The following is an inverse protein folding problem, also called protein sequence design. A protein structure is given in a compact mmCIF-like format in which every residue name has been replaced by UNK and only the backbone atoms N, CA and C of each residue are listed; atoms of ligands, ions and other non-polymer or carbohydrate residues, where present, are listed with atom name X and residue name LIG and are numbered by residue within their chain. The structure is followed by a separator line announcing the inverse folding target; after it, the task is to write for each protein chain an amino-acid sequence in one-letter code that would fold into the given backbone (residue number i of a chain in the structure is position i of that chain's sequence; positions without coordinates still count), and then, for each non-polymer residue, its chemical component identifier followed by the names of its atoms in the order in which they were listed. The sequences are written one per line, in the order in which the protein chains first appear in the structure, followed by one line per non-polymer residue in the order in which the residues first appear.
data_IF_394885690170
#
_entry.id   IF_394885690170
#
_cell.length_a   1.000
_cell.length_b   1.000
_cell.length_c   1.000
_cell.angle_alpha   90.00
_cell.angle_beta   90.00
_cell.angle_gamma   90.00
#
_symmetry.space_group_name_H-M   'P 1'
#
loop_
_entity.id
_entity.type
_entity.pdbx_description
1 polymer ?
#
# COMPACT_ATOMS: atom_id res chain seq x y z
N UNK A 1 8.99 -13.53 11.21
CA UNK A 1 7.94 -14.52 10.98
C UNK A 1 7.71 -14.94 9.46
N UNK A 2 7.65 -14.11 8.57
CA UNK A 2 7.90 -14.21 7.01
C UNK A 2 8.38 -14.93 6.48
N UNK A 3 9.85 -14.83 6.65
CA UNK A 3 10.89 -16.07 6.20
C UNK A 3 10.94 -17.21 7.30
N UNK A 4 10.11 -17.41 8.64
CA UNK A 4 10.08 -18.46 9.55
C UNK A 4 8.36 -19.32 8.63
N UNK A 5 7.45 -18.63 8.10
CA UNK A 5 6.39 -19.06 7.24
C UNK A 5 6.76 -19.95 5.61
N UNK A 6 7.65 -18.88 5.11
CA UNK A 6 8.28 -19.75 3.91
C UNK A 6 9.22 -21.01 3.81
N UNK A 7 9.77 -20.99 5.02
CA UNK A 7 10.76 -22.19 5.44
C UNK A 7 9.90 -23.00 5.81
N UNK A 8 8.55 -22.62 6.37
CA UNK A 8 7.87 -24.17 6.72
C UNK A 8 7.01 -24.72 5.54
N UNK A 9 6.64 -23.91 4.66
CA UNK A 9 6.84 -23.69 3.54
C UNK A 9 7.01 -24.81 2.38
N UNK A 10 8.74 -24.68 2.82
CA UNK A 10 9.38 -25.34 1.81
C UNK A 10 9.78 -26.73 2.25
N UNK A 11 10.11 -26.75 3.76
CA UNK A 11 10.73 -27.78 4.28
C UNK A 11 9.62 -28.71 4.93
N UNK A 12 8.19 -28.05 5.28
CA UNK A 12 7.84 -28.92 5.87
C UNK A 12 6.40 -29.49 5.26
N UNK A 13 5.83 -28.57 4.22
CA UNK A 13 4.94 -28.65 3.50
C UNK A 13 4.82 -28.83 2.21
N UNK A 14 6.22 -28.75 1.73
CA UNK A 14 6.67 -29.36 0.38
C UNK A 14 6.14 -28.49 -1.13
N UNK A 15 5.94 -27.33 -0.40
CA UNK A 15 5.60 -26.17 -1.28
C UNK A 15 6.38 -25.74 -2.25
N UNK A 16 7.36 -26.45 -3.36
CA UNK A 16 8.49 -25.83 -4.33
C UNK A 16 8.78 -26.45 -4.67
N UNK A 17 8.31 -25.75 -6.31
CA UNK A 17 8.50 -26.22 -7.56
C UNK A 17 9.28 -26.92 -8.10
N UNK A 18 10.65 -26.16 -7.13
CA UNK A 18 11.62 -26.90 -7.48
C UNK A 18 12.11 -27.94 -6.97
N UNK A 19 12.12 -28.09 -6.24
CA UNK A 19 12.34 -29.61 -4.80
C UNK A 19 11.14 -30.43 -4.46
N UNK A 20 9.88 -30.05 -5.46
CA UNK A 20 8.82 -31.36 -5.85
C UNK A 20 8.24 -30.81 -4.22
N UNK A 21 6.96 -31.96 -3.90
CA UNK A 21 6.49 -32.24 -2.57
C UNK A 21 7.05 -33.03 -1.61
N UNK A 22 8.20 -32.93 -1.22
CA UNK A 22 9.06 -33.49 -0.57
C UNK A 22 9.21 -32.96 0.61
N UNK A 23 8.99 -33.44 1.61
CA UNK A 23 9.31 -32.67 3.09
C UNK A 23 10.58 -33.13 3.60
N UNK A 24 11.44 -31.73 3.90
CA UNK A 24 12.73 -32.31 4.43
C UNK A 24 12.82 -31.82 5.55
N UNK A 25 14.17 -32.38 6.53
CA UNK A 25 14.01 -32.66 8.12
C UNK A 25 13.45 -33.60 8.49
N UNK A 26 13.93 -33.57 9.55
CA UNK A 26 13.15 -35.09 10.71
C UNK A 26 11.44 -34.33 10.78
N UNK A 27 10.77 -35.02 10.71
CA UNK A 27 9.81 -35.09 11.96
C UNK A 27 10.20 -34.83 13.25
N UNK A 28 9.41 -33.66 14.02
CA UNK A 28 9.37 -33.32 15.49
C UNK A 28 9.18 -34.83 15.95
N UNK A 29 9.10 -35.95 15.74
CA UNK A 29 9.27 -37.06 16.99
C UNK A 29 9.73 -36.28 18.67
N UNK A 30 8.66 -36.15 19.30
CA UNK A 30 8.92 -35.69 20.46
C UNK A 30 10.21 -37.00 21.32
N UNK A 31 11.60 -36.79 20.76
CA UNK A 31 12.56 -37.54 21.42
C UNK A 31 12.55 -36.98 22.29
N UNK A 32 11.90 -35.96 23.72
CA UNK A 32 12.33 -35.05 24.48
C UNK A 32 12.74 -36.39 25.36
N UNK A 33 13.60 -37.12 25.22
CA UNK A 33 14.13 -38.26 25.96
C UNK A 33 15.53 -38.45 26.22
N UNK A 34 16.11 -37.95 27.74
CA UNK A 34 17.59 -37.79 27.90
C UNK A 34 18.96 -37.06 27.18
N UNK A 35 18.24 -35.65 28.07
CA UNK A 35 19.77 -34.94 27.99
C UNK A 35 21.14 -34.84 27.32
N UNK A 36 20.81 -35.43 25.89
CA UNK A 36 21.53 -35.25 24.97
C UNK A 36 20.60 -34.08 23.79
N UNK A 37 21.51 -32.91 23.79
CA UNK A 37 21.40 -32.12 22.75
C UNK A 37 21.83 -32.60 21.52
N UNK A 38 21.18 -33.57 20.64
CA UNK A 38 21.56 -33.48 19.93
C UNK A 38 21.11 -32.88 18.77
N UNK A 39 22.49 -32.24 17.89
CA UNK A 39 22.38 -31.04 17.29
C UNK A 39 21.43 -31.51 16.33
N UNK A 40 20.15 -30.45 15.25
CA UNK A 40 19.34 -31.27 14.33
C UNK A 40 20.37 -31.42 13.24
N UNK A 41 20.37 -32.59 13.29
CA UNK A 41 20.99 -33.32 11.92
C UNK A 41 19.88 -33.18 10.80
N UNK A 42 20.54 -32.53 9.87
CA UNK A 42 20.26 -32.14 8.46
C UNK A 42 20.50 -33.12 7.75
N UNK A 43 19.47 -34.39 7.04
CA UNK A 43 18.93 -35.41 6.65
C UNK A 43 18.84 -35.05 4.89
N UNK A 44 19.24 -33.92 4.17
CA UNK A 44 20.00 -33.64 3.27
C UNK A 44 21.28 -32.48 3.13
N UNK A 45 21.60 -32.99 1.87
CA UNK A 45 22.69 -32.47 1.17
C UNK A 45 22.70 -31.12 0.98
N UNK A 46 24.50 -30.93 1.40
CA UNK A 46 24.32 -28.78 0.95
C UNK A 46 23.84 -28.74 0.07
N UNK A 47 24.16 -29.20 -1.02
CA UNK A 47 23.26 -28.77 -2.46
C UNK A 47 21.66 -28.97 -2.32
N UNK A 48 20.99 -29.40 -1.76
CA UNK A 48 19.31 -29.26 -1.05
C UNK A 48 18.96 -28.25 -0.60
N UNK A 49 20.16 -27.98 0.53
CA UNK A 49 20.19 -26.54 1.70
C UNK A 49 19.74 -25.38 0.69
N UNK A 50 21.06 -25.61 -0.36
CA UNK A 50 21.48 -24.47 -1.00
C UNK A 50 20.15 -24.00 -1.64
N UNK A 51 19.25 -24.82 -2.63
CA UNK A 51 18.13 -25.04 -3.33
C UNK A 51 16.72 -24.29 -2.13
N UNK A 52 16.87 -25.24 -1.29
CA UNK A 52 16.07 -24.55 0.19
C UNK A 52 15.98 -23.36 0.29
N UNK A 53 17.00 -22.31 0.60
CA UNK A 53 17.35 -21.16 0.88
C UNK A 53 17.26 -20.32 -0.45
N UNK A 54 17.21 -21.09 -1.93
CA UNK A 54 16.72 -20.26 -2.77
C UNK A 54 15.17 -19.92 -2.93
N UNK A 55 14.80 -21.35 -3.08
CA UNK A 55 13.09 -21.13 -2.71
C UNK A 55 12.79 -20.18 -1.96
N UNK A 56 13.57 -20.46 -0.43
CA UNK A 56 12.59 -19.49 0.43
C UNK A 56 12.73 -17.49 -0.06
N UNK A 57 14.41 -17.98 -0.51
CA UNK A 57 14.57 -16.65 -1.05
C UNK A 57 13.96 -15.43 -1.93
N UNK A 58 13.08 -16.63 -3.03
CA UNK A 58 12.22 -16.48 -3.72
C UNK A 58 10.74 -15.86 -3.78
N UNK A 59 10.33 -16.50 -2.25
CA UNK A 59 8.73 -16.55 -2.26
C UNK A 59 8.84 -15.33 -1.56
N UNK A 60 9.84 -14.86 -0.54
CA UNK A 60 9.89 -13.49 -0.01
C UNK A 60 10.00 -12.46 -0.84
N UNK A 61 11.34 -12.88 -1.71
CA UNK A 61 11.19 -11.34 -2.56
C UNK A 61 10.18 -11.61 -3.68
N UNK A 62 9.52 -11.93 -3.82
CA UNK A 62 7.96 -12.06 -4.92
C UNK A 62 6.85 -11.55 -3.65
N UNK A 63 6.54 -12.10 -2.79
CA UNK A 63 5.39 -11.68 -1.94
C UNK A 63 6.10 -10.20 -1.34
N UNK A 64 7.15 -9.46 -1.14
CA UNK A 64 7.67 -7.96 -0.71
C UNK A 64 7.24 -7.35 -2.23
N UNK A 65 8.04 -7.82 -3.33
CA UNK A 65 7.57 -7.37 -4.95
C UNK A 65 5.93 -7.12 -5.33
N UNK A 66 5.22 -7.52 -5.07
CA UNK A 66 3.90 -7.86 -5.30
C UNK A 66 3.31 -6.86 -4.23
N UNK A 67 3.19 -7.42 -3.10
CA UNK A 67 3.03 -6.41 -2.24
C UNK A 67 3.69 -4.46 -2.33
N UNK A 68 4.65 -4.35 -2.29
CA UNK A 68 4.63 -3.31 -2.94
C UNK A 68 4.29 -2.68 -4.19
N UNK A 69 3.95 -3.57 -5.30
CA UNK A 69 2.81 -3.24 -6.32
C UNK A 69 1.77 -2.90 -5.94
N UNK A 70 1.19 -3.72 -5.45
CA UNK A 70 -0.15 -3.41 -4.62
C UNK A 70 -0.87 -2.19 -4.32
N UNK A 71 0.40 -2.18 -3.02
CA UNK A 71 0.31 -0.27 -1.92
C UNK A 71 0.48 0.63 -3.37
N UNK A 72 1.68 0.37 -4.09
CA UNK A 72 1.80 1.80 -4.76
C UNK A 72 0.33 2.07 -5.65
N UNK A 73 0.01 0.74 -6.40
CA UNK A 73 -0.92 1.01 -7.12
C UNK A 73 -2.46 1.56 -6.62
N UNK A 74 -2.46 1.50 -5.38
CA UNK A 74 -3.68 1.74 -4.56
C UNK A 74 -3.48 2.58 -3.15
N UNK A 75 -2.06 3.92 -3.65
CA UNK A 75 -1.61 4.45 -2.78
C UNK A 75 -2.98 5.43 -2.26
N UNK A 76 -3.58 5.86 -3.67
CA UNK A 76 -4.70 7.09 -3.04
C UNK A 76 -5.82 6.14 -2.17
N UNK A 77 -6.00 5.07 -2.30
CA UNK A 77 -6.85 4.10 -0.90
C UNK A 77 -6.51 4.25 0.18
N UNK A 78 -4.83 3.68 0.50
CA UNK A 78 -4.52 3.60 1.67
C UNK A 78 -3.98 5.18 2.47
N UNK A 79 -3.87 6.32 1.59
CA UNK A 79 -3.92 7.83 2.18
C UNK A 79 -5.20 7.54 2.44
N UNK A 80 -6.41 7.66 1.80
CA UNK A 80 -8.17 7.66 2.42
C UNK A 80 -8.52 7.19 3.41
N UNK A 81 -7.94 5.89 3.77
CA UNK A 81 -8.01 4.74 4.47
C UNK A 81 -7.33 5.53 6.04
N UNK A 82 -6.22 5.83 5.74
CA UNK A 82 -5.18 6.28 7.09
C UNK A 82 -6.11 7.86 7.61
N UNK A 83 -6.14 9.28 6.53
CA UNK A 83 -7.14 10.23 6.92
C UNK A 83 -8.47 9.70 7.50
N UNK A 84 -9.27 8.62 7.29
CA UNK A 84 -10.54 7.81 7.82
C UNK A 84 -10.14 8.04 9.31
N UNK A 85 -9.44 6.70 9.26
CA UNK A 85 -8.91 6.58 10.97
C UNK A 85 -8.31 7.34 11.74
N UNK A 86 -7.74 8.51 11.16
CA UNK A 86 -6.87 9.75 11.81
C UNK A 86 -8.56 10.37 12.27
N UNK A 87 -9.16 10.62 11.71
CA UNK A 87 -10.62 11.41 11.95
C UNK A 87 -11.37 10.88 12.90
N UNK A 88 -11.72 9.38 12.85
CA UNK A 88 -12.49 8.69 13.17
C UNK A 88 -12.07 7.79 14.54
N UNK A 89 -10.91 7.18 14.64
CA UNK A 89 -10.22 6.44 15.28
C UNK A 89 -10.44 4.82 15.03
N UNK A 90 -11.57 4.29 14.77
CA UNK A 90 -12.24 3.46 14.36
C UNK A 90 -13.02 3.25 12.50
N UNK A 91 -12.82 2.33 12.15
CA UNK A 91 -13.45 1.82 10.83
C UNK A 91 -13.96 0.19 10.94
N UNK A 92 -15.20 0.05 10.35
CA UNK A 92 -16.11 -1.17 10.42
C UNK A 92 -15.78 -1.66 8.97
N UNK A 93 -16.20 -2.82 8.84
CA UNK A 93 -16.14 -3.69 7.54
C UNK A 93 -16.90 -3.11 6.34
N UNK A 94 -18.27 -2.44 6.64
CA UNK A 94 -18.61 -1.68 5.90
C UNK A 94 -18.24 -0.75 5.33
N UNK A 95 -17.86 0.21 6.23
CA UNK A 95 -17.63 1.65 6.14
C UNK A 95 -15.59 1.35 4.97
N UNK A 96 -15.12 0.43 5.81
CA UNK A 96 -13.68 0.17 5.02
C UNK A 96 -14.02 -0.59 3.47
N UNK A 97 -15.25 -1.08 3.07
CA UNK A 97 -15.73 -1.47 1.57
C UNK A 97 -16.44 0.00 0.94
N UNK A 98 -17.27 0.42 1.88
CA UNK A 98 -17.30 1.47 1.11
C UNK A 98 -16.43 2.45 0.29
N UNK A 99 -15.15 2.48 0.97
CA UNK A 99 -14.06 3.83 0.98
C UNK A 99 -13.37 2.91 -0.02
N UNK A 100 -13.07 1.49 -0.01
CA UNK A 100 -12.26 0.80 -1.20
C UNK A 100 -13.17 0.92 -2.61
N UNK A 101 -14.36 1.18 -2.29
CA UNK A 101 -15.19 1.09 -3.63
C UNK A 101 -15.23 2.52 -4.11
N UNK A 102 -14.87 3.75 -3.01
CA UNK A 102 -15.20 5.39 -3.84
C UNK A 102 -16.27 5.21 -3.13
N UNK A 103 -17.35 4.95 -2.49
CA UNK A 103 -19.13 5.04 -2.10
C UNK A 103 -18.61 5.98 -0.99
N UNK A 104 -20.02 6.85 -0.47
CA UNK A 104 -19.91 7.34 0.74
C UNK A 104 -19.77 6.62 2.07
N UNK A 105 -19.17 6.69 3.08
CA UNK A 105 -18.76 6.25 3.96
C UNK A 105 -20.19 5.88 5.21
N UNK A 106 -21.14 4.76 5.17
CA UNK A 106 -22.08 4.93 6.08
C UNK A 106 -21.73 5.79 7.09
N UNK A 107 -22.50 6.45 7.99
CA UNK A 107 -21.99 7.11 9.55
C UNK A 107 -21.28 8.06 9.92
N UNK A 108 -20.54 8.88 8.76
CA UNK A 108 -19.97 9.97 8.58
C UNK A 108 -20.83 11.22 8.07
N UNK A 109 -20.48 12.28 9.16
CA UNK A 109 -21.05 12.97 8.53
C UNK A 109 -20.33 13.78 7.60
N UNK A 110 -21.19 13.65 6.10
CA UNK A 110 -20.68 14.23 5.01
C UNK A 110 -20.17 15.75 4.94
N UNK A 111 -19.05 16.41 4.48
CA UNK A 111 -18.58 17.78 5.18
C UNK A 111 -19.64 18.08 3.70
N UNK A 112 -20.87 18.94 4.33
CA UNK A 112 -21.53 19.84 3.31
C UNK A 112 -20.49 20.41 2.69
N UNK A 113 -20.52 19.81 1.43
CA UNK A 113 -19.69 21.15 0.14
C UNK A 113 -20.54 22.41 0.10
N UNK A 114 -20.14 23.17 0.72
CA UNK A 114 -20.90 24.82 0.84
C UNK A 114 -20.76 24.83 -0.76
N UNK A 115 -22.25 24.84 -0.76
CA UNK A 115 -22.81 24.75 -2.16
C UNK A 115 -22.35 25.87 -3.05
N UNK A 116 -21.31 25.70 -4.08
CA UNK A 116 -21.05 26.41 -4.34
C UNK A 116 -22.09 28.10 -5.01
N UNK A 117 -21.99 29.14 -4.37
CA UNK A 117 -22.37 30.09 -4.74
C UNK A 117 -22.84 29.84 -6.46
N UNK A 118 -24.13 29.97 -6.88
CA UNK A 118 -24.29 30.34 -8.11
C UNK A 118 -23.99 30.85 -8.73
N UNK A 119 -23.36 31.09 -9.98
CA UNK A 119 -22.43 32.71 -10.34
C UNK A 119 -23.35 33.35 -11.10
N UNK A 120 -24.06 34.16 -10.26
CA UNK A 120 -24.60 34.92 -10.83
C UNK A 120 -24.02 36.10 -11.75
N UNK A 121 -24.90 35.89 -12.76
CA UNK A 121 -24.82 36.68 -14.29
C UNK A 121 -22.88 37.00 -14.61
N UNK A 122 -22.20 36.26 -15.16
CA UNK A 122 -21.25 36.98 -15.97
C UNK A 122 -21.75 38.06 -17.37
N UNK A 123 -21.40 39.08 -17.05
CA UNK A 123 -22.09 39.86 -18.07
C UNK A 123 -21.79 39.33 -19.43
N UNK A 124 -22.39 39.23 -20.49
CA UNK A 124 -21.87 39.37 -21.66
C UNK A 124 -20.84 39.99 -22.23
N UNK A 125 -20.28 39.11 -22.95
CA UNK A 125 -19.38 39.87 -23.23
C UNK A 125 -19.50 40.90 -24.23
N UNK A 126 -20.58 41.77 -24.75
CA UNK A 126 -21.71 43.12 -25.53
C UNK A 126 -21.87 44.39 -24.46
N UNK A 127 -21.14 43.91 -23.02
CA UNK A 127 -21.31 45.34 -21.98
C UNK A 127 -20.25 45.88 -21.93
N UNK A 128 -18.80 46.03 -22.57
CA UNK A 128 -17.87 46.22 -22.62
C UNK A 128 -18.05 47.91 -22.69
N UNK A 129 -17.72 48.96 -22.63
CA UNK A 129 -17.41 50.26 -22.94
C UNK A 129 -16.24 50.47 -24.03
N UNK A 130 -16.19 51.38 -25.30
CA UNK A 130 -15.19 51.28 -25.72
C UNK A 130 -14.27 51.76 -24.77
N UNK A 131 -12.96 51.35 -25.26
CA UNK A 131 -11.71 51.54 -24.74
C UNK A 131 -10.81 53.22 -25.51
N UNK A 132 -11.86 54.03 -24.80
CA UNK A 132 -11.17 55.49 -25.55
C UNK A 132 -11.30 56.57 -24.62
N UNK A 133 -10.07 56.66 -23.91
CA UNK A 133 -9.60 57.53 -23.16
C UNK A 133 -8.45 56.87 -21.77
N UNK A 134 -7.67 56.78 -22.42
CA UNK A 134 -6.61 56.51 -21.48
C UNK A 134 -5.33 57.84 -22.10
N UNK A 135 -5.33 58.81 -20.64
CA UNK A 135 -4.60 60.20 -20.97
C UNK A 135 -3.10 59.08 -20.85
N UNK A 136 -2.17 59.82 -21.39
CA UNK A 136 -0.72 59.28 -22.02
C UNK A 136 0.30 60.27 -20.90
N UNK A 137 0.54 59.67 -19.86
CA UNK A 137 1.19 60.86 -18.77
C UNK A 137 2.66 60.66 -19.46
N UNK A 138 2.82 61.57 -20.48
CA UNK A 138 4.06 61.84 -20.79
C UNK A 138 4.03 63.20 -19.72
N UNK A 139 5.00 63.38 -18.51
CA UNK A 139 6.19 64.26 -18.56
C UNK A 139 6.12 64.52 -16.76
N UNK A 140 7.80 65.02 -16.64
CA UNK A 140 8.61 65.13 -15.38
C UNK A 140 9.36 64.53 -14.73
N UNK A 141 10.12 63.86 -15.15
CA UNK A 141 11.60 63.95 -13.85
C UNK A 141 12.24 65.29 -13.90
N UNK A 142 12.22 65.78 -12.07
CA UNK A 142 13.01 66.75 -12.34
C UNK A 142 14.38 66.29 -11.50
N UNK A 143 15.63 66.55 -12.24
CA UNK A 143 16.77 66.61 -11.98
C UNK A 143 17.24 67.37 -10.70
N UNK A 144 17.79 66.55 -9.96
CA UNK A 144 18.40 67.50 -8.03
C UNK A 144 19.30 66.22 -7.79
#
# INVERSE_FOLDING_TARGET
RATETARKMVIKYGMSEKLGPIMFGSSESNEVFLGRDFGHTRNYSEEVAAQIDEEINAIITQSYQETTRKLTEHMDKLHAVAQYLFQNEKMDGEQFAALMEGKPVPGTPQPEMPAMPEVADVPSADDVPPADDVPTADDELPHG
#
